data_IF_774184391896
#
_entry.id   IF_774184391896
#
_cell.length_a   1.000
_cell.length_b   1.000
_cell.length_c   1.000
_cell.angle_alpha   90.00
_cell.angle_beta   90.00
_cell.angle_gamma   90.00
#
_symmetry.space_group_name_H-M   'P 1'
#
loop_
_entity.id
_entity.type
_entity.pdbx_description
1 polymer ?
#
# COMPACT_ATOMS: atom_id res chain seq x y z
N UNK A 1 -10.06 24.22 -31.99
CA UNK A 1 -9.94 24.03 -30.22
C UNK A 1 -9.36 22.61 -29.44
N UNK A 2 -8.39 22.61 -29.16
CA UNK A 2 -8.17 21.30 -29.16
C UNK A 2 -8.55 20.62 -27.42
N UNK A 3 -9.20 19.86 -27.09
CA UNK A 3 -9.70 19.28 -26.03
C UNK A 3 -8.59 19.57 -24.61
N UNK A 4 -8.62 20.62 -23.85
CA UNK A 4 -7.93 20.74 -22.63
C UNK A 4 -7.84 18.78 -21.52
N UNK A 5 -7.57 18.43 -22.64
CA UNK A 5 -7.76 16.96 -21.76
C UNK A 5 -6.77 16.33 -20.45
N UNK A 6 -5.78 17.31 -20.30
CA UNK A 6 -4.34 16.85 -20.14
C UNK A 6 -4.43 17.67 -18.70
N UNK A 7 -5.13 19.08 -18.40
CA UNK A 7 -4.87 19.95 -17.24
C UNK A 7 -4.94 19.23 -15.69
N UNK A 8 -6.60 18.85 -15.81
CA UNK A 8 -7.35 18.36 -14.61
C UNK A 8 -6.71 17.10 -13.99
N UNK A 9 -6.25 16.17 -14.75
CA UNK A 9 -5.53 15.17 -13.73
C UNK A 9 -4.00 15.56 -13.17
N UNK A 10 -3.27 16.64 -13.70
CA UNK A 10 -2.55 16.93 -13.34
C UNK A 10 -2.79 17.84 -12.49
N UNK A 11 -3.57 18.40 -12.41
CA UNK A 11 -3.63 19.14 -11.14
C UNK A 11 -4.76 18.70 -9.59
N UNK A 12 -5.20 17.42 -10.65
CA UNK A 12 -5.33 16.65 -8.85
C UNK A 12 -4.28 15.87 -8.37
N UNK A 13 -2.79 15.39 -9.42
CA UNK A 13 -2.06 14.84 -8.75
C UNK A 13 -1.09 15.62 -8.06
N UNK A 14 -1.33 17.12 -8.24
CA UNK A 14 -1.04 17.95 -7.66
C UNK A 14 -1.37 18.10 -6.21
N UNK A 15 -2.64 18.41 -5.97
CA UNK A 15 -3.19 18.30 -4.48
C UNK A 15 -2.98 17.07 -3.93
N UNK A 16 -3.01 15.55 -4.67
CA UNK A 16 -2.65 14.80 -3.78
C UNK A 16 -1.58 14.45 -2.85
N UNK A 17 -0.58 15.07 -4.00
CA UNK A 17 1.16 15.12 -3.31
C UNK A 17 1.12 16.22 -2.05
N UNK A 18 0.91 17.57 -2.84
CA UNK A 18 0.27 17.77 -1.62
C UNK A 18 -0.11 17.73 0.16
N UNK A 19 -1.04 17.19 -0.37
CA UNK A 19 -1.77 16.59 0.69
C UNK A 19 -0.86 15.37 1.56
N UNK A 20 -0.16 14.65 0.73
CA UNK A 20 0.61 13.89 1.29
C UNK A 20 1.82 14.43 2.18
N UNK A 21 2.66 15.25 1.52
CA UNK A 21 3.45 16.22 2.18
C UNK A 21 2.90 17.08 3.72
N UNK A 22 1.26 17.49 3.58
CA UNK A 22 1.00 17.95 4.71
C UNK A 22 0.53 16.69 5.97
N UNK A 23 0.39 15.74 5.22
CA UNK A 23 -0.45 14.54 6.38
C UNK A 23 1.27 14.32 7.11
N UNK A 24 1.66 14.10 6.19
CA UNK A 24 3.69 13.65 6.83
C UNK A 24 4.15 14.43 7.60
N UNK A 25 3.82 16.00 7.72
CA UNK A 25 3.62 17.10 8.59
C UNK A 25 2.93 16.94 9.87
N UNK A 26 1.79 17.25 9.55
CA UNK A 26 0.99 18.14 10.73
C UNK A 26 -0.15 16.71 10.88
N UNK A 27 0.05 15.29 10.59
CA UNK A 27 -0.78 14.34 10.75
C UNK A 27 -2.38 15.20 10.08
N UNK A 28 -3.25 13.87 10.30
CA UNK A 28 -4.75 14.46 9.65
C UNK A 28 -5.23 15.04 10.63
N UNK A 29 -5.08 15.53 11.78
CA UNK A 29 -5.60 16.51 13.24
C UNK A 29 -5.30 18.02 12.20
N UNK A 30 -3.84 18.01 11.68
CA UNK A 30 -3.84 19.08 11.26
C UNK A 30 -3.66 19.05 9.79
N UNK A 31 -4.15 18.75 9.39
CA UNK A 31 -5.21 18.46 7.68
C UNK A 31 -5.81 19.91 7.64
N UNK A 32 -6.01 20.67 6.78
CA UNK A 32 -6.82 21.72 6.68
C UNK A 32 -7.10 21.84 5.18
N UNK A 33 -7.88 21.85 4.49
CA UNK A 33 -8.59 22.42 2.71
C UNK A 33 -7.48 23.60 2.68
N UNK A 34 -7.56 24.58 3.53
CA UNK A 34 -6.68 25.79 3.33
C UNK A 34 -5.22 25.57 3.24
N UNK A 35 -4.63 24.37 4.29
CA UNK A 35 -3.05 24.07 4.16
C UNK A 35 -3.22 23.43 3.07
N UNK A 36 -3.75 22.68 2.58
CA UNK A 36 -3.62 22.01 0.98
C UNK A 36 -3.40 22.48 0.30
N UNK A 37 -4.40 23.70 -0.14
CA UNK A 37 -4.82 24.72 -1.20
C UNK A 37 -3.48 25.26 -1.13
N UNK A 38 -2.91 25.96 -0.26
CA UNK A 38 -1.36 26.39 -0.02
C UNK A 38 0.05 26.06 -0.66
N UNK A 39 -0.26 24.34 0.17
CA UNK A 39 0.46 23.69 -0.26
C UNK A 39 0.65 22.97 -1.59
N UNK A 40 -0.35 23.49 -2.56
CA UNK A 40 -0.51 22.85 -3.54
C UNK A 40 0.05 24.48 -4.73
N UNK A 41 -0.12 25.39 -4.42
CA UNK A 41 0.15 26.49 -4.57
C UNK A 41 -1.31 27.17 -5.67
N UNK A 42 -2.59 26.33 -5.10
CA UNK A 42 -3.39 26.46 -5.58
C UNK A 42 -4.42 27.47 -4.59
N UNK A 43 -5.50 28.24 -5.02
CA UNK A 43 -6.58 29.23 -4.31
C UNK A 43 -7.36 27.30 -3.81
N UNK A 44 -8.38 28.33 -2.40
CA UNK A 44 -9.26 26.99 -1.48
C UNK A 44 -10.60 26.79 -2.67
N UNK A 45 -10.77 27.41 -3.88
CA UNK A 45 -11.71 27.75 -4.67
C UNK A 45 -11.85 26.44 -5.56
N UNK A 46 -10.05 26.27 -6.16
CA UNK A 46 -9.83 25.71 -7.23
C UNK A 46 -9.90 24.50 -6.47
N UNK A 47 -9.28 23.93 -5.45
CA UNK A 47 -9.50 22.73 -4.55
C UNK A 47 -10.45 22.41 -3.97
N UNK A 48 -11.29 22.78 -3.64
CA UNK A 48 -13.02 22.65 -3.48
C UNK A 48 -13.45 22.21 -5.24
N UNK A 49 -12.91 22.90 -6.52
CA UNK A 49 -13.42 22.17 -6.92
C UNK A 49 -12.82 20.43 -7.52
N UNK A 50 -11.70 20.21 -7.16
CA UNK A 50 -11.51 18.54 -7.06
C UNK A 50 -11.46 17.92 -6.12
N UNK A 51 -12.07 18.28 -4.91
CA UNK A 51 -12.29 17.64 -3.85
C UNK A 51 -13.31 18.29 -2.76
N UNK A 52 -14.32 17.70 -2.22
CA UNK A 52 -15.65 18.17 -1.59
C UNK A 52 -14.69 18.16 -0.22
N UNK A 53 -14.45 17.61 0.29
CA UNK A 53 -13.80 17.97 1.62
C UNK A 53 -12.77 17.03 2.42
N UNK A 54 -11.68 17.40 3.37
CA UNK A 54 -10.87 16.63 3.63
C UNK A 54 -10.72 15.03 4.02
N UNK A 55 -11.79 14.50 4.21
CA UNK A 55 -12.14 13.07 3.54
C UNK A 55 -11.62 12.54 2.32
N UNK A 56 -12.01 13.24 1.14
CA UNK A 56 -11.83 13.16 -0.08
C UNK A 56 -10.56 13.22 -0.42
N UNK A 57 -9.99 14.11 -0.02
CA UNK A 57 -8.41 13.91 0.29
C UNK A 57 -7.78 13.01 0.98
N UNK A 58 -7.91 12.75 1.81
CA UNK A 58 -7.79 11.70 2.39
C UNK A 58 -7.75 10.28 1.42
N UNK A 59 -8.85 10.18 1.10
CA UNK A 59 -9.04 9.05 0.49
C UNK A 59 -8.11 9.09 -0.77
N UNK A 60 -7.94 10.08 -1.30
CA UNK A 60 -6.92 10.31 -2.68
C UNK A 60 -5.64 10.01 -2.62
N UNK A 61 -5.35 10.47 -1.66
CA UNK A 61 -3.54 10.15 -0.54
C UNK A 61 -3.52 8.56 -0.11
N UNK A 62 -4.32 7.96 0.19
CA UNK A 62 -4.30 6.36 0.35
C UNK A 62 -4.34 6.17 -0.65
N UNK A 63 -5.47 6.13 -1.46
CA UNK A 63 -5.17 5.51 -2.82
C UNK A 63 -3.79 5.67 -3.77
N UNK A 64 -3.24 6.81 -3.31
CA UNK A 64 -2.31 7.08 -4.26
C UNK A 64 -0.87 5.97 -3.90
N UNK A 65 -0.69 6.45 -2.61
CA UNK A 65 0.18 5.60 -1.91
C UNK A 65 0.13 4.06 -1.80
N UNK A 66 -0.87 3.55 -2.05
CA UNK A 66 -1.15 1.98 -3.01
C UNK A 66 -0.95 1.82 -3.67
N UNK A 67 -0.95 2.32 -4.57
CA UNK A 67 -1.10 2.20 -6.02
C UNK A 67 0.69 2.60 -6.28
N UNK A 68 1.25 3.70 -5.60
CA UNK A 68 3.06 3.60 -5.35
C UNK A 68 3.90 2.28 -5.32
N UNK A 69 2.98 1.65 -4.23
CA UNK A 69 3.52 0.45 -3.67
C UNK A 69 2.79 -1.05 -4.54
N UNK A 70 2.17 -0.94 -5.25
CA UNK A 70 1.61 -1.72 -6.25
C UNK A 70 2.71 -1.60 -7.62
N UNK A 71 2.67 -0.06 -7.86
CA UNK A 71 3.90 -0.43 -8.90
C UNK A 71 5.45 -0.77 -8.31
N UNK A 72 5.48 -0.85 -7.73
CA UNK A 72 6.98 -1.41 -6.76
C UNK A 72 7.08 -2.52 -6.82
N UNK A 73 6.21 -3.39 -6.07
CA UNK A 73 5.59 -5.08 -6.27
C UNK A 73 5.94 -5.38 -7.38
N UNK A 74 4.80 -5.10 -8.50
CA UNK A 74 5.25 -5.36 -9.73
C UNK A 74 6.60 -5.24 -10.62
N UNK A 75 7.36 -3.76 -10.31
CA UNK A 75 8.84 -3.79 -10.71
C UNK A 75 10.03 -4.65 -10.15
N UNK A 76 9.83 -5.01 -8.54
CA UNK A 76 10.50 -6.10 -8.18
C UNK A 76 10.16 -7.10 -8.65
N UNK A 77 8.87 -7.71 -8.84
CA UNK A 77 8.92 -8.84 -9.31
C UNK A 77 8.91 -9.17 -11.30
N UNK A 78 9.14 -8.36 -11.39
CA UNK A 78 9.98 -8.29 -13.21
C UNK A 78 10.70 -9.14 -13.45
N UNK A 79 12.04 -9.26 -12.62
CA UNK A 79 12.79 -9.62 -12.11
C UNK A 79 12.48 -11.50 -11.88
N UNK A 80 12.04 -11.73 -11.31
CA UNK A 80 11.42 -12.94 -10.72
C UNK A 80 11.32 -13.98 -11.27
N UNK A 81 11.92 -15.15 -11.69
CA UNK A 81 12.56 -16.54 -12.47
C UNK A 81 11.38 -17.31 -11.93
N UNK A 82 11.19 -17.73 -10.83
CA UNK A 82 10.08 -18.06 -10.37
C UNK A 82 8.97 -18.22 -9.27
N UNK A 83 8.45 -18.79 -8.69
CA UNK A 83 7.28 -18.08 -7.64
C UNK A 83 8.24 -18.23 -6.39
N UNK A 84 9.11 -18.70 -5.64
CA UNK A 84 9.86 -17.92 -4.65
C UNK A 84 10.61 -16.54 -4.65
N UNK A 85 10.87 -16.12 -6.06
CA UNK A 85 11.90 -15.48 -6.11
C UNK A 85 10.56 -13.91 -6.22
N UNK A 86 9.22 -14.60 -6.94
CA UNK A 86 8.20 -13.46 -6.95
C UNK A 86 7.55 -12.85 -5.49
N UNK A 87 7.56 -14.34 -4.20
CA UNK A 87 7.23 -14.29 -2.80
C UNK A 87 8.36 -13.30 -2.41
N UNK A 88 9.94 -13.27 -2.75
CA UNK A 88 10.81 -12.32 -2.02
C UNK A 88 10.75 -10.97 -2.65
N UNK A 89 10.32 -10.70 -4.13
CA UNK A 89 9.89 -9.62 -4.90
C UNK A 89 8.80 -8.73 -3.45
N UNK A 90 7.59 -9.44 -3.42
CA UNK A 90 6.68 -8.82 -2.74
C UNK A 90 7.15 -8.65 -0.73
N UNK A 91 7.55 -9.54 -0.71
CA UNK A 91 8.36 -8.99 0.91
C UNK A 91 9.39 -8.01 0.80
N UNK A 92 10.35 -7.91 -0.01
CA UNK A 92 11.28 -7.09 -0.35
C UNK A 92 10.62 -5.20 -0.55
N UNK A 93 9.34 -5.30 -1.50
CA UNK A 93 8.70 -4.05 -2.04
C UNK A 93 8.52 -3.36 -0.49
N UNK A 94 7.33 -4.34 0.11
CA UNK A 94 6.51 -3.59 1.32
C UNK A 94 7.93 -3.98 2.09
N UNK A 95 8.79 -4.21 2.73
CA UNK A 95 9.48 -3.91 3.94
C UNK A 95 10.26 -2.43 3.34
N UNK A 96 10.40 -2.33 2.35
CA UNK A 96 11.53 -1.39 1.74
C UNK A 96 10.26 0.07 1.90
N UNK A 97 9.28 -0.24 1.38
CA UNK A 97 8.66 0.98 1.78
C UNK A 97 8.56 1.17 2.92
N UNK A 98 8.44 0.49 4.32
CA UNK A 98 8.17 0.04 5.28
C UNK A 98 9.19 1.52 6.20
N UNK A 99 10.71 0.99 5.51
CA UNK A 99 11.55 1.01 6.15
C UNK A 99 12.13 2.62 5.48
N UNK A 100 11.46 3.10 4.70
CA UNK A 100 12.61 4.17 3.63
C UNK A 100 11.33 5.39 3.72
N UNK A 101 9.91 4.94 3.29
CA UNK A 101 8.53 6.08 2.65
C UNK A 101 7.85 5.96 4.28
N UNK A 102 8.58 7.45 4.73
CA UNK A 102 7.59 8.01 6.31
C UNK A 102 6.62 8.35 5.49
N UNK A 103 6.26 9.02 4.57
CA UNK A 103 5.29 9.52 3.92
C UNK A 103 3.59 8.73 3.67
N UNK A 104 4.17 7.41 2.93
CA UNK A 104 3.44 6.02 3.01
C UNK A 104 2.92 5.56 4.27
N UNK A 105 3.66 5.46 5.24
CA UNK A 105 3.02 4.84 6.40
C UNK A 105 2.41 6.10 7.01
N UNK A 106 2.19 7.37 7.29
CA UNK A 106 2.05 8.40 7.88
C UNK A 106 0.59 8.06 7.02
N UNK A 107 0.33 8.35 5.60
CA UNK A 107 -0.81 8.44 5.20
C UNK A 107 -1.84 7.63 5.35
N UNK A 108 -1.02 5.84 5.24
CA UNK A 108 -1.52 4.89 5.77
C UNK A 108 -2.02 4.80 7.08
N UNK A 109 -1.19 5.21 8.41
CA UNK A 109 -1.61 4.66 9.33
C UNK A 109 -3.34 5.60 9.74
N UNK A 110 -2.99 6.98 9.22
CA UNK A 110 -4.19 7.97 9.68
C UNK A 110 -5.76 7.84 8.58
N UNK A 111 -5.11 7.00 7.50
CA UNK A 111 -6.50 6.63 6.66
C UNK A 111 -7.51 5.35 8.02
N UNK A 112 -6.24 4.43 8.01
CA UNK A 112 -6.73 3.73 8.94
C UNK A 112 -7.40 3.94 9.99
N UNK A 113 -7.00 5.00 11.21
CA UNK A 113 -7.80 5.24 11.94
C UNK A 113 -9.00 5.70 11.68
N UNK A 114 -8.58 6.71 10.73
CA UNK A 114 -10.46 7.64 10.18
C UNK A 114 -11.43 6.12 9.64
N UNK A 115 -10.70 5.06 9.12
CA UNK A 115 -11.72 4.16 8.23
C UNK A 115 -12.31 3.81 9.80
N UNK A 116 -12.20 3.43 11.21
CA UNK A 116 -13.09 3.46 12.00
C UNK A 116 -14.39 4.00 12.89
N UNK A 117 -14.11 5.35 11.99
CA UNK A 117 -15.10 6.36 12.29
C UNK A 117 -15.87 6.78 10.65
N UNK A 118 -15.66 6.58 9.87
CA UNK A 118 -16.49 7.06 8.66
C UNK A 118 -16.11 5.46 7.34
N UNK A 119 -17.63 5.43 7.54
CA UNK A 119 -18.19 4.10 7.07
C UNK A 119 -18.00 4.14 5.47
N UNK A 120 -17.64 5.43 4.70
CA UNK A 120 -17.36 5.66 3.34
C UNK A 120 -15.95 5.14 2.95
N UNK A 121 -14.86 5.44 3.83
CA UNK A 121 -13.78 5.37 4.07
C UNK A 121 -13.19 3.53 4.33
N UNK A 122 -14.39 3.43 5.55
CA UNK A 122 -14.49 1.75 6.30
C UNK A 122 -14.47 1.01 4.25
N UNK A 123 -15.44 1.20 3.53
CA UNK A 123 -15.41 0.50 2.69
C UNK A 123 -14.96 0.65 1.38
N UNK A 124 -14.10 1.91 1.00
CA UNK A 124 -13.14 2.07 0.22
C UNK A 124 -11.57 1.28 0.67
N UNK A 125 -11.03 0.82 2.10
CA UNK A 125 -10.33 0.24 2.82
C UNK A 125 -10.47 -0.82 2.45
N UNK A 126 -11.59 -1.61 2.25
CA UNK A 126 -12.25 -3.20 2.41
C UNK A 126 -11.91 -3.33 0.84
N UNK A 127 -12.13 -2.29 -0.41
CA UNK A 127 -12.31 -2.63 -1.32
C UNK A 127 -10.30 -2.40 -1.81
N UNK A 128 -9.68 -1.90 -1.15
CA UNK A 128 -8.26 -1.99 -1.40
C UNK A 128 -7.87 -3.14 -1.17
N UNK A 129 -8.02 -3.87 0.36
CA UNK A 129 -7.42 -5.01 0.70
C UNK A 129 -8.05 -5.85 0.26
N UNK A 130 -9.41 -6.12 -0.44
CA UNK A 130 -9.92 -6.97 -1.94
C UNK A 130 -8.92 -7.00 -2.62
N UNK A 131 -8.49 -5.89 -3.40
CA UNK A 131 -8.00 -5.54 -5.06
C UNK A 131 -6.47 -6.29 -4.37
N UNK A 132 -5.67 -5.81 -3.09
CA UNK A 132 -4.07 -6.45 -2.71
C UNK A 132 -4.55 -8.13 -2.86
N UNK A 133 -5.41 -8.42 -1.90
CA UNK A 133 -6.08 -9.90 -1.75
C UNK A 133 -5.97 -10.50 -3.23
N UNK A 134 -6.67 -10.32 -4.19
CA UNK A 134 -6.58 -10.88 -5.25
C UNK A 134 -5.24 -10.41 -6.23
N UNK A 135 -4.36 -9.95 -5.91
CA UNK A 135 -3.10 -9.51 -6.45
C UNK A 135 -1.95 -10.87 -5.82
N UNK A 136 -2.33 -10.85 -4.77
CA UNK A 136 -1.50 -12.07 -3.86
C UNK A 136 -2.03 -13.54 -4.24
N UNK A 137 -3.46 -13.84 -4.43
CA UNK A 137 -4.43 -14.75 -4.82
C UNK A 137 -3.68 -15.39 -6.33
N UNK A 138 -3.63 -14.42 -7.54
CA UNK A 138 -3.35 -14.46 -8.51
C UNK A 138 -1.33 -14.94 -8.57
N UNK A 139 -0.93 -15.00 -7.86
CA UNK A 139 0.84 -15.43 -7.55
C UNK A 139 0.83 -16.53 -6.87
N UNK A 140 0.21 -16.44 -6.37
CA UNK A 140 0.11 -18.13 -5.17
C UNK A 140 -0.76 -19.37 -6.10
N UNK A 141 -1.81 -18.51 -6.37
CA UNK A 141 -2.30 -19.59 -7.82
C UNK A 141 -1.43 -19.91 -9.30
N UNK A 142 -0.64 -19.27 -9.37
CA UNK A 142 0.40 -19.43 -10.44
C UNK A 142 1.78 -20.25 -9.86
N UNK A 143 1.93 -20.08 -8.75
CA UNK A 143 2.92 -20.91 -7.42
C UNK A 143 2.73 -22.69 -7.46
N UNK A 144 1.08 -22.90 -7.10
CA UNK A 144 0.18 -23.76 -7.26
C UNK A 144 0.42 -24.51 -8.81
N UNK A 145 0.12 -24.05 -9.88
CA UNK A 145 -0.10 -24.34 -11.22
C UNK A 145 1.17 -25.03 -11.62
N UNK A 146 2.40 -24.32 -11.00
CA UNK A 146 3.78 -24.52 -11.17
C UNK A 146 4.19 -25.67 -10.50
N UNK A 147 3.29 -25.95 -9.61
CA UNK A 147 4.28 -27.46 -8.46
C UNK A 147 5.32 -26.60 -7.72
N UNK A 148 5.37 -25.17 -7.48
CA UNK A 148 6.28 -24.86 -6.44
C UNK A 148 5.89 -24.33 -5.41
N UNK A 149 4.17 -24.20 -5.16
CA UNK A 149 3.27 -23.89 -3.97
C UNK A 149 2.62 -25.74 -3.58
N UNK A 150 2.33 -25.79 -2.43
CA UNK A 150 1.67 -27.17 -2.06
C UNK A 150 0.12 -26.35 -2.61
N UNK A 151 -0.83 -27.58 -2.44
CA UNK A 151 -2.22 -27.34 -2.70
C UNK A 151 -2.96 -26.43 -1.51
N UNK A 152 -3.61 -25.34 -1.85
CA UNK A 152 -3.98 -24.48 -1.09
C UNK A 152 -4.99 -23.62 -1.76
N UNK A 153 -6.04 -23.36 -0.79
CA UNK A 153 -6.79 -22.28 -1.70
C UNK A 153 -6.13 -20.86 -1.54
N UNK A 154 -6.01 -19.94 -2.75
CA UNK A 154 -5.65 -18.92 -2.97
C UNK A 154 -5.68 -17.69 -2.23
N UNK A 155 -7.05 -17.61 -2.30
CA UNK A 155 -8.00 -16.56 -1.47
C UNK A 155 -7.74 -16.81 -0.08
N UNK A 156 -8.15 -17.86 0.78
CA UNK A 156 -7.71 -17.67 2.21
C UNK A 156 -6.23 -17.69 2.47
N UNK A 157 -5.18 -18.06 1.62
CA UNK A 157 -3.91 -18.04 1.61
C UNK A 157 -3.37 -16.56 1.40
N UNK A 158 -3.77 -15.60 0.70
CA UNK A 158 -3.61 -14.16 0.09
C UNK A 158 -3.86 -13.34 1.22
N UNK A 159 -4.82 -13.83 2.20
CA UNK A 159 -5.50 -13.23 3.36
C UNK A 159 -4.20 -13.04 4.43
N UNK A 160 -3.12 -14.38 4.89
CA UNK A 160 -2.97 -14.97 5.74
C UNK A 160 -0.74 -14.16 4.92
N UNK A 161 -0.82 -14.24 3.87
CA UNK A 161 0.11 -13.52 3.49
C UNK A 161 0.34 -11.81 3.85
N UNK A 162 -0.74 -11.36 3.23
CA UNK A 162 -0.86 -9.65 3.63
C UNK A 162 -1.11 -9.65 5.12
N UNK A 163 -2.06 -10.39 5.63
CA UNK A 163 -1.77 -10.13 7.37
C UNK A 163 -0.44 -10.44 7.93
N UNK A 164 0.62 -11.01 7.67
CA UNK A 164 2.06 -11.27 8.13
C UNK A 164 2.80 -10.15 7.29
N UNK A 165 2.56 -9.50 6.27
CA UNK A 165 2.89 -8.30 5.34
C UNK A 165 3.15 -7.00 6.44
N UNK A 166 1.34 -6.94 6.59
CA UNK A 166 1.40 -5.27 7.38
C UNK A 166 1.68 -5.69 8.95
N UNK A 167 1.47 -6.50 9.30
CA UNK A 167 1.82 -6.59 10.63
C UNK A 167 3.29 -6.69 10.93
N UNK A 168 4.52 -6.91 9.99
CA UNK A 168 6.03 -7.13 10.57
C UNK A 168 6.65 -5.43 9.71
N UNK A 169 5.59 -5.35 8.62
CA UNK A 169 5.87 -3.41 8.30
C UNK A 169 5.82 -2.91 9.45
N UNK A 170 4.28 -3.17 10.20
CA UNK A 170 3.60 -2.19 11.30
C UNK A 170 5.38 -2.28 12.42
N UNK A 171 5.35 -2.92 13.03
CA UNK A 171 6.12 -3.54 13.82
C UNK A 171 7.46 -2.68 13.52
N UNK A 172 8.20 -3.30 12.43
CA UNK A 172 9.53 -2.54 11.57
C UNK A 172 9.52 -0.66 12.02
N UNK A 173 7.93 -0.38 11.22
CA UNK A 173 7.91 0.90 11.53
C UNK A 173 7.95 1.82 12.80
N UNK A 174 7.36 0.80 13.99
CA UNK A 174 7.75 1.65 15.42
C UNK A 174 8.83 1.11 16.07
N UNK A 175 9.06 0.09 15.73
CA UNK A 175 11.05 -0.36 16.46
C UNK A 175 11.44 -1.29 15.12
N UNK A 176 12.13 0.02 15.15
CA UNK A 176 13.41 -0.21 13.73
C UNK A 176 14.49 -0.93 14.48
N UNK A 177 14.92 -0.82 15.62
CA UNK A 177 15.87 -1.41 16.75
C UNK A 177 15.57 -2.91 16.55
N UNK A 178 14.62 -3.01 16.95
CA UNK A 178 14.26 -4.45 18.32
C UNK A 178 13.90 -5.47 16.59
N UNK A 179 12.89 -5.01 15.87
CA UNK A 179 13.15 -5.25 14.27
C UNK A 179 13.67 -5.08 13.07
N UNK A 180 14.78 -5.14 13.02
CA UNK A 180 15.97 -4.16 11.73
C UNK A 180 14.95 -4.85 10.38
N UNK A 181 14.98 -3.93 9.52
CA UNK A 181 14.36 -4.31 7.88
C UNK A 181 14.85 -5.75 7.64
N UNK A 182 16.11 -6.28 7.46
CA UNK A 182 16.84 -6.91 7.25
C UNK A 182 16.28 -8.13 7.78
N UNK A 183 16.09 -8.38 8.83
CA UNK A 183 15.32 -9.27 9.98
C UNK A 183 14.25 -9.83 9.62
N UNK A 184 13.53 -8.82 9.79
CA UNK A 184 11.83 -8.44 9.66
C UNK A 184 11.70 -9.29 7.66
N UNK A 185 12.59 -9.03 6.42
CA UNK A 185 12.54 -9.76 5.12
C UNK A 185 12.79 -11.27 5.53
N UNK A 186 13.88 -11.25 6.31
CA UNK A 186 14.25 -13.17 6.26
C UNK A 186 12.95 -13.41 7.02
N UNK A 187 12.72 -13.12 8.41
CA UNK A 187 11.70 -13.90 9.07
C UNK A 187 10.33 -13.98 8.16
N UNK A 188 10.00 -12.78 7.59
CA UNK A 188 8.77 -13.00 6.79
C UNK A 188 8.62 -13.46 5.28
N UNK A 189 9.79 -13.81 4.53
CA UNK A 189 10.01 -14.71 3.99
C UNK A 189 10.01 -16.57 3.86
N UNK A 190 10.55 -16.65 5.20
CA UNK A 190 10.84 -17.60 5.72
C UNK A 190 9.76 -18.61 6.43
N UNK A 191 8.79 -17.69 6.85
CA UNK A 191 7.31 -18.05 7.46
C UNK A 191 6.81 -18.27 6.29
N UNK A 192 6.65 -17.35 5.05
CA UNK A 192 5.52 -17.37 4.00
C UNK A 192 5.93 -18.68 3.08
N UNK A 193 7.18 -19.36 3.07
CA UNK A 193 7.41 -19.96 2.09
C UNK A 193 7.47 -21.34 2.84
N UNK A 194 7.25 -21.54 4.42
CA UNK A 194 7.40 -22.84 4.83
C UNK A 194 5.89 -23.14 4.72
N UNK A 195 4.83 -21.96 4.81
CA UNK A 195 3.61 -22.16 4.43
C UNK A 195 3.19 -22.52 3.31
N UNK A 196 4.05 -22.09 2.29
CA UNK A 196 3.30 -22.15 1.21
C UNK A 196 3.94 -23.04 -0.11
N UNK A 197 5.26 -23.62 0.82
CA UNK A 197 6.14 -24.62 -0.22
C UNK A 197 5.33 -26.36 -0.11
N UNK A 198 5.59 -26.80 -0.81
CA UNK A 198 5.41 -28.31 -0.89
C UNK A 198 5.99 -29.18 -0.18
N UNK A 199 5.51 -29.85 1.07
CA UNK A 199 6.25 -30.62 1.70
C UNK A 199 7.17 -31.48 1.46
N UNK A 200 8.24 -31.47 1.34
CA UNK A 200 9.33 -32.56 1.06
C UNK A 200 8.52 -33.95 1.89
N UNK A 201 8.63 -35.06 1.11
CA UNK A 201 8.46 -36.27 1.34
C UNK A 201 9.46 -36.57 2.14
N UNK A 202 9.21 -36.74 3.44
CA UNK A 202 10.31 -37.21 4.86
C UNK A 202 10.79 -39.02 4.36
#
# INVERSE_FOLDING_TARGET
MTPRVGVAPLRREQIVRATIRCLARDGYAGLTMKRVAAAAGLSQGILHYYFADKRAILAAAALRVTADLDRRVAAEARGARDARGRLRALVRACLTVAARDREFWTVFIEFWGETLHDRALATLNARTYARSRRLIARMIAGGVASGAFRKIDPATASAAVLGLLDGLSLQHTFDRRGLPRAAAERLCTDVLWAYLRRGGKR
#
